data_IF_681612653849
#
_entry.id   IF_681612653849
#
_cell.length_a   1.000
_cell.length_b   1.000
_cell.length_c   1.000
_cell.angle_alpha   90.00
_cell.angle_beta   90.00
_cell.angle_gamma   90.00
#
_symmetry.space_group_name_H-M   'P 1'
#
loop_
_entity.id
_entity.type
_entity.pdbx_description
1 polymer ?
#
# COMPACT_ATOMS: atom_id res chain seq x y z
N UNK A 1 -6.69 0.44 -28.55
CA UNK A 1 -7.04 -0.96 -27.96
C UNK A 1 -8.97 -0.60 -27.23
N UNK A 2 -9.18 -1.65 -27.30
CA UNK A 2 -10.62 -1.34 -26.82
C UNK A 2 -10.43 -0.63 -25.39
N UNK A 3 -11.25 -0.09 -24.84
CA UNK A 3 -11.46 0.40 -23.33
C UNK A 3 -12.84 -0.28 -22.76
N UNK A 4 -12.52 -0.79 -21.32
CA UNK A 4 -13.27 -1.22 -20.69
C UNK A 4 -14.03 -0.53 -20.11
N UNK A 5 -15.18 0.04 -20.10
CA UNK A 5 -16.29 1.30 -19.15
C UNK A 5 -16.82 -0.30 -18.43
N UNK A 6 -17.31 0.02 -17.05
CA UNK A 6 -17.50 -0.87 -16.16
C UNK A 6 -19.11 -0.03 -15.57
N UNK A 7 -19.92 -0.38 -15.14
CA UNK A 7 -21.11 0.22 -14.38
C UNK A 7 -20.57 0.77 -13.40
N UNK A 8 -20.79 1.88 -12.88
CA UNK A 8 -20.72 2.71 -12.07
C UNK A 8 -20.69 2.33 -10.06
N UNK A 9 -22.23 2.01 -10.31
CA UNK A 9 -22.74 0.87 -9.64
C UNK A 9 -23.42 -0.40 -9.87
N UNK A 10 -22.16 -1.35 -8.84
CA UNK A 10 -22.97 -2.92 -9.43
C UNK A 10 -24.42 -2.86 -9.24
N UNK A 11 -24.76 -3.89 -10.13
CA UNK A 11 -26.47 -3.97 -9.88
C UNK A 11 -26.32 -5.04 -8.82
N UNK A 12 -27.38 -4.95 -8.12
CA UNK A 12 -27.47 -6.50 -7.59
C UNK A 12 -28.48 -7.18 -8.10
N UNK A 13 -28.52 -7.97 -9.12
CA UNK A 13 -29.15 -9.22 -9.82
C UNK A 13 -28.80 -10.54 -9.65
N UNK A 14 -29.92 -10.38 -8.63
CA UNK A 14 -29.82 -12.29 -7.73
C UNK A 14 -29.79 -13.48 -9.41
N UNK A 15 -30.50 -13.07 -10.12
CA UNK A 15 -30.70 -14.03 -11.41
C UNK A 15 -30.25 -13.59 -12.69
N UNK A 16 -29.37 -14.95 -13.03
CA UNK A 16 -29.07 -14.95 -14.32
C UNK A 16 -29.98 -13.97 -15.54
N UNK A 17 -30.69 -14.61 -15.40
CA UNK A 17 -31.90 -14.17 -16.35
C UNK A 17 -31.72 -12.32 -16.05
N UNK A 18 -32.12 -11.95 -15.14
CA UNK A 18 -32.23 -10.45 -15.15
C UNK A 18 -31.19 -9.77 -15.85
N UNK A 19 -29.90 -10.28 -15.38
CA UNK A 19 -28.36 -9.86 -16.03
C UNK A 19 -28.57 -9.53 -17.75
N UNK A 20 -29.21 -11.13 -18.53
CA UNK A 20 -29.15 -10.97 -20.08
C UNK A 20 -30.73 -10.10 -20.57
N UNK A 21 -31.59 -9.81 -19.56
CA UNK A 21 -32.65 -9.21 -19.89
C UNK A 21 -32.01 -7.60 -20.38
N UNK A 22 -31.28 -7.27 -19.25
CA UNK A 22 -30.49 -5.89 -19.46
C UNK A 22 -29.41 -5.50 -19.86
N UNK A 23 -28.72 -6.82 -20.35
CA UNK A 23 -27.97 -7.03 -21.44
C UNK A 23 -28.05 -6.24 -22.99
N UNK A 24 -29.60 -7.30 -23.49
CA UNK A 24 -29.99 -7.19 -24.60
C UNK A 24 -30.33 -5.68 -25.06
N UNK A 25 -30.97 -4.91 -23.71
CA UNK A 25 -31.25 -3.65 -23.87
C UNK A 25 -29.63 -3.01 -23.99
N UNK A 26 -28.75 -2.90 -23.93
CA UNK A 26 -27.69 -2.06 -23.68
C UNK A 26 -26.96 -2.29 -25.16
N UNK A 27 -27.20 -3.94 -25.76
CA UNK A 27 -26.29 -4.29 -27.10
C UNK A 27 -27.19 -3.20 -28.17
N UNK A 28 -28.46 -2.57 -27.98
CA UNK A 28 -28.91 -1.69 -28.94
C UNK A 28 -28.95 -0.04 -28.86
N UNK A 29 -28.45 0.51 -27.96
CA UNK A 29 -28.09 1.81 -27.19
C UNK A 29 -27.33 2.32 -28.23
N UNK A 30 -27.54 3.49 -28.64
CA UNK A 30 -26.52 4.54 -28.98
C UNK A 30 -25.69 5.14 -27.54
N UNK A 31 -24.24 4.37 -27.55
CA UNK A 31 -23.65 5.30 -26.67
C UNK A 31 -22.65 6.58 -26.90
N UNK A 32 -23.02 7.27 -26.73
CA UNK A 32 -22.10 8.96 -26.54
C UNK A 32 -21.43 8.78 -24.79
N UNK A 33 -20.70 9.57 -24.91
CA UNK A 33 -19.56 9.82 -23.71
C UNK A 33 -20.54 11.33 -23.18
N UNK A 34 -21.40 11.04 -21.92
CA UNK A 34 -22.18 11.76 -21.33
C UNK A 34 -21.45 13.13 -20.61
N UNK A 35 -20.37 12.60 -19.75
CA UNK A 35 -19.45 13.60 -19.41
C UNK A 35 -17.97 13.26 -19.07
N UNK A 36 -17.32 14.22 -18.76
CA UNK A 36 -15.55 13.83 -19.22
C UNK A 36 -15.25 15.16 -18.30
N UNK A 37 -14.61 14.21 -16.67
CA UNK A 37 -14.03 15.19 -15.63
C UNK A 37 -12.50 14.67 -15.44
N UNK A 38 -12.12 15.51 -15.64
CA UNK A 38 -10.49 15.80 -15.48
C UNK A 38 -10.09 16.54 -13.94
N UNK A 39 -9.30 15.20 -13.05
CA UNK A 39 -9.15 16.44 -11.43
C UNK A 39 -7.27 16.24 -11.39
N UNK A 40 -6.89 16.95 -11.10
CA UNK A 40 -5.96 16.98 -10.86
C UNK A 40 -6.00 16.13 -9.29
N UNK A 41 -5.38 14.92 -8.87
CA UNK A 41 -4.62 14.30 -7.81
C UNK A 41 -3.66 14.32 -7.65
N UNK A 42 -3.27 13.59 -5.62
CA UNK A 42 -2.03 13.56 -5.58
C UNK A 42 -2.06 12.44 -4.45
N UNK A 43 -0.75 11.85 -4.38
CA UNK A 43 -0.49 10.62 -3.11
C UNK A 43 0.45 11.36 -2.40
N UNK A 44 0.30 11.49 -0.95
CA UNK A 44 1.22 11.63 -0.22
C UNK A 44 1.88 10.42 -0.18
N UNK A 45 2.99 10.45 0.73
CA UNK A 45 4.19 9.34 1.10
C UNK A 45 3.54 9.09 2.63
N UNK A 46 3.93 7.79 2.53
CA UNK A 46 3.21 7.72 4.20
C UNK A 46 4.44 7.52 5.15
N UNK A 47 4.19 7.52 6.59
CA UNK A 47 5.30 7.93 7.48
C UNK A 47 6.58 6.91 7.54
N UNK A 48 7.15 7.23 8.70
CA UNK A 48 8.44 6.28 8.34
C UNK A 48 7.81 5.47 9.45
N UNK A 49 8.88 4.36 9.50
CA UNK A 49 8.49 3.17 9.69
C UNK A 49 8.24 3.05 11.59
N UNK A 50 7.44 2.21 11.63
CA UNK A 50 7.34 1.64 13.19
C UNK A 50 7.27 0.44 13.14
N UNK A 51 7.32 -0.67 14.14
CA UNK A 51 7.56 -1.95 13.96
C UNK A 51 6.45 -2.59 13.52
N UNK A 52 5.06 -2.23 13.83
CA UNK A 52 4.22 -3.01 13.26
C UNK A 52 4.12 -2.58 12.04
N UNK A 53 4.30 -1.28 11.14
CA UNK A 53 4.00 -1.05 9.80
C UNK A 53 5.69 -1.59 8.99
N UNK A 54 6.60 -1.71 9.73
CA UNK A 54 7.99 -2.33 8.88
C UNK A 54 7.50 -4.04 9.05
N UNK A 55 6.83 -4.64 10.03
CA UNK A 55 6.43 -6.06 10.25
C UNK A 55 5.78 -6.13 8.60
N UNK A 56 4.58 -5.07 8.75
CA UNK A 56 2.92 -5.50 7.65
C UNK A 56 4.16 -5.28 6.14
N UNK A 57 4.66 -4.08 5.56
CA UNK A 57 5.78 -4.01 4.63
C UNK A 57 6.67 -4.84 4.06
N UNK A 58 7.49 -5.51 5.15
CA UNK A 58 8.52 -6.44 4.91
C UNK A 58 7.76 -7.90 4.58
N UNK A 59 6.81 -8.41 5.03
CA UNK A 59 5.66 -9.66 4.84
C UNK A 59 5.59 -9.00 3.47
N UNK A 60 4.49 -8.19 3.17
CA UNK A 60 3.79 -8.05 1.56
C UNK A 60 4.86 -8.02 0.96
N UNK A 61 5.96 -6.70 1.17
CA UNK A 61 7.16 -6.53 -0.49
C UNK A 61 8.48 -7.85 -0.11
N UNK A 62 8.41 -7.93 0.96
CA UNK A 62 10.12 -9.16 0.93
C UNK A 62 9.23 -10.50 0.90
N UNK A 63 8.34 -10.81 1.60
CA UNK A 63 8.39 -12.82 1.87
C UNK A 63 8.18 -12.40 3.29
N UNK A 64 9.02 -12.35 4.07
CA UNK A 64 9.29 -11.97 5.27
C UNK A 64 8.07 -12.81 6.23
N UNK A 65 8.88 -13.39 7.34
CA UNK A 65 7.71 -13.54 8.49
C UNK A 65 8.04 -12.41 9.67
N UNK A 66 7.18 -12.20 10.04
CA UNK A 66 7.52 -11.15 11.60
C UNK A 66 8.79 -12.14 12.38
N UNK A 67 9.09 -12.56 12.84
CA UNK A 67 9.99 -13.08 13.41
C UNK A 67 11.11 -13.14 12.68
N UNK A 68 11.51 -12.94 10.96
CA UNK A 68 12.50 -12.95 10.39
C UNK A 68 12.91 -11.68 9.84
N UNK A 69 11.50 -10.94 10.33
CA UNK A 69 11.63 -9.26 10.27
C UNK A 69 12.51 -8.90 11.21
N UNK A 70 12.09 -9.17 12.18
CA UNK A 70 12.54 -8.81 13.58
C UNK A 70 14.25 -9.11 14.33
N UNK A 71 14.07 -10.46 13.44
CA UNK A 71 15.80 -11.04 13.30
C UNK A 71 16.72 -9.97 12.56
N UNK A 72 16.53 -9.85 11.52
CA UNK A 72 16.92 -9.09 10.37
C UNK A 72 17.52 -7.76 11.37
N UNK A 73 16.09 -6.78 11.77
CA UNK A 73 16.07 -5.48 11.80
C UNK A 73 17.15 -5.43 13.18
N UNK A 74 17.24 -6.84 14.21
CA UNK A 74 17.79 -6.83 15.28
C UNK A 74 19.44 -6.52 14.88
N UNK A 75 19.80 -7.17 13.93
CA UNK A 75 20.73 -7.34 13.97
C UNK A 75 21.52 -6.02 12.57
N UNK A 76 20.74 -5.04 11.91
CA UNK A 76 21.22 -4.14 11.35
C UNK A 76 21.44 -3.37 12.76
N UNK A 77 19.98 -2.79 13.77
CA UNK A 77 20.89 -2.36 14.49
C UNK A 77 21.64 -2.13 15.33
N UNK A 78 22.00 -3.67 15.83
CA UNK A 78 23.77 -4.18 16.79
C UNK A 78 25.23 -3.40 15.75
N UNK A 79 24.23 -3.89 14.53
CA UNK A 79 25.67 -3.13 13.36
C UNK A 79 25.63 -1.43 13.55
N UNK A 80 24.47 -1.21 13.62
CA UNK A 80 24.66 0.63 13.71
C UNK A 80 23.92 1.23 12.68
N UNK A 81 23.24 0.13 11.82
CA UNK A 81 22.90 0.65 10.57
C UNK A 81 21.06 1.35 10.30
N UNK A 82 20.95 0.93 11.41
CA UNK A 82 18.96 1.63 11.70
C UNK A 82 18.91 2.22 13.68
N UNK A 83 18.10 2.67 13.43
CA UNK A 83 17.39 3.19 14.90
C UNK A 83 16.99 1.84 15.11
N UNK A 84 16.25 1.87 16.89
CA UNK A 84 16.13 1.37 17.45
C UNK A 84 14.55 0.65 17.01
N UNK A 85 14.52 -0.60 16.71
CA UNK A 85 13.70 -1.46 15.53
C UNK A 85 12.49 -1.47 16.46
N UNK A 86 12.10 -1.51 17.91
CA UNK A 86 11.07 -1.58 18.99
C UNK A 86 10.06 -0.26 19.45
N UNK A 87 9.66 0.31 18.39
CA UNK A 87 9.33 1.53 18.25
C UNK A 87 7.50 1.55 18.01
N UNK A 88 7.19 2.68 18.52
CA UNK A 88 5.55 2.70 18.14
C UNK A 88 5.66 4.26 17.84
N UNK A 89 6.64 4.90 17.86
CA UNK A 89 6.67 6.42 16.80
C UNK A 89 7.19 7.00 16.11
N UNK A 90 6.45 7.87 15.29
CA UNK A 90 6.88 7.75 13.98
C UNK A 90 7.53 9.19 14.06
N UNK A 91 8.49 9.61 15.01
CA UNK A 91 8.72 11.07 15.37
C UNK A 91 10.30 10.58 14.45
N UNK A 92 10.83 11.95 13.85
CA UNK A 92 12.33 11.81 13.44
C UNK A 92 13.21 13.00 13.95
N UNK A 93 14.11 12.86 14.58
CA UNK A 93 14.87 13.60 15.07
C UNK A 93 15.25 15.00 14.07
N UNK A 94 15.71 16.19 14.68
CA UNK A 94 15.82 17.34 13.89
C UNK A 94 17.34 17.03 12.42
N UNK A 95 18.06 16.71 13.14
CA UNK A 95 19.42 16.15 12.51
C UNK A 95 19.02 15.14 11.50
N UNK A 96 18.14 13.92 11.84
CA UNK A 96 17.50 12.84 10.77
C UNK A 96 16.90 13.75 9.60
N UNK A 97 16.04 14.51 9.80
CA UNK A 97 15.30 15.37 9.24
C UNK A 97 15.73 16.41 7.71
N UNK A 98 16.83 16.78 8.64
CA UNK A 98 17.95 17.89 7.52
C UNK A 98 18.85 17.24 7.22
N UNK A 99 19.14 16.00 7.57
CA UNK A 99 19.85 15.10 6.55
C UNK A 99 19.23 15.16 5.52
N UNK A 100 18.15 14.21 5.47
CA UNK A 100 17.61 13.27 4.40
C UNK A 100 17.19 14.85 3.51
N UNK A 101 16.65 15.73 4.17
CA UNK A 101 16.03 16.76 3.15
C UNK A 101 17.28 17.29 2.31
N UNK A 102 18.35 17.43 2.62
CA UNK A 102 19.86 17.61 2.08
C UNK A 102 20.10 16.68 0.74
N UNK A 103 19.68 15.37 1.47
CA UNK A 103 19.93 14.40 0.49
C UNK A 103 19.07 14.09 -0.74
N UNK A 104 17.72 14.81 -0.30
CA UNK A 104 17.14 14.67 -1.24
C UNK A 104 17.16 15.86 -2.54
N UNK A 105 17.28 16.90 -1.81
CA UNK A 105 17.87 18.45 -2.67
C UNK A 105 18.82 17.89 -3.75
N UNK A 106 19.97 17.42 -3.10
CA UNK A 106 21.15 16.76 -3.98
C UNK A 106 20.81 15.75 -4.95
N UNK A 107 20.08 14.81 -4.63
CA UNK A 107 20.31 13.62 -5.31
C UNK A 107 18.89 13.50 -6.48
N UNK A 108 17.67 14.49 -5.89
CA UNK A 108 16.59 14.59 -6.63
C UNK A 108 16.09 15.45 -7.12
N UNK A 109 16.42 16.72 -6.47
CA UNK A 109 16.23 18.66 -6.77
C UNK A 109 15.31 19.01 -6.25
N UNK A 110 15.32 20.32 -6.78
CA UNK A 110 14.44 20.86 -5.29
C UNK A 110 13.02 20.74 -5.63
N UNK A 111 12.66 20.48 -6.75
CA UNK A 111 10.72 19.83 -7.14
C UNK A 111 10.65 18.51 -5.83
N UNK A 112 11.60 17.75 -5.68
CA UNK A 112 11.34 16.62 -4.96
C UNK A 112 11.48 16.73 -3.57
N UNK A 113 11.65 18.36 -3.17
CA UNK A 113 11.53 18.49 -1.40
C UNK A 113 10.47 19.88 -0.84
N UNK A 114 9.99 19.27 -0.34
CA UNK A 114 8.92 20.22 0.19
C UNK A 114 9.01 21.28 1.16
N UNK A 115 8.65 22.67 0.73
CA UNK A 115 9.04 23.73 1.30
C UNK A 115 9.18 23.31 3.12
N UNK A 116 8.77 22.81 3.55
CA UNK A 116 8.56 22.80 5.02
C UNK A 116 8.79 21.38 5.26
N UNK A 117 9.65 20.55 6.06
CA UNK A 117 9.55 19.11 6.93
C UNK A 117 8.20 18.18 7.15
N UNK A 118 8.17 17.61 6.59
CA UNK A 118 6.71 16.40 6.57
C UNK A 118 6.70 16.34 8.24
N UNK A 119 5.92 16.06 8.77
CA UNK A 119 5.94 15.81 10.16
C UNK A 119 4.32 14.87 9.90
N UNK A 120 4.57 13.65 10.93
CA UNK A 120 3.65 12.21 10.96
C UNK A 120 3.73 12.91 12.54
N UNK A 121 2.06 12.10 12.65
CA UNK A 121 1.54 12.04 14.15
C UNK A 121 2.12 10.93 14.67
N UNK A 122 2.44 10.65 16.06
CA UNK A 122 2.58 9.67 16.86
C UNK A 122 1.39 8.99 17.54
N UNK A 123 1.02 8.20 18.10
CA UNK A 123 -0.57 7.57 18.73
C UNK A 123 0.12 8.74 19.75
N UNK A 124 -1.00 9.17 21.04
CA UNK A 124 -1.10 9.81 22.48
C UNK A 124 -0.12 8.94 23.36
N UNK A 125 -0.28 7.58 23.18
CA UNK A 125 0.26 6.71 24.40
C UNK A 125 1.86 6.02 23.44
N UNK A 126 2.25 6.42 22.73
CA UNK A 126 3.65 6.08 22.21
C UNK A 126 4.79 6.87 23.59
N UNK A 127 5.96 6.24 23.12
CA UNK A 127 6.76 6.16 24.29
C UNK A 127 7.40 7.49 23.42
N UNK A 128 7.11 8.29 24.07
CA UNK A 128 7.89 9.80 23.00
C UNK A 128 9.18 10.11 23.07
N UNK A 129 10.32 9.17 23.89
CA UNK A 129 11.46 9.41 23.89
C UNK A 129 11.96 8.60 22.50
N UNK A 130 11.55 8.02 21.63
CA UNK A 130 12.02 6.90 20.26
C UNK A 130 11.35 7.57 19.17
N UNK A 131 12.73 7.35 18.43
CA UNK A 131 12.51 7.41 17.03
C UNK A 131 11.92 6.01 16.30
N UNK A 132 11.39 7.01 15.04
CA UNK A 132 11.06 6.08 13.58
C UNK A 132 12.14 5.12 13.49
N UNK A 133 11.46 4.07 12.88
CA UNK A 133 12.97 2.72 12.49
C UNK A 133 13.61 3.79 11.25
N UNK A 134 14.29 3.85 10.77
CA UNK A 134 15.21 4.55 9.75
C UNK A 134 16.27 4.47 10.05
N UNK A 135 17.44 4.84 8.37
CA UNK A 135 19.15 4.38 8.75
C UNK A 135 19.66 5.60 9.89
N UNK A 136 20.84 5.31 10.48
CA UNK A 136 21.60 6.16 10.87
C UNK A 136 22.27 6.92 9.97
N UNK A 137 21.98 6.69 8.99
CA UNK A 137 22.77 7.53 8.11
C UNK A 137 22.08 7.33 6.75
N UNK A 138 21.81 8.33 6.08
CA UNK A 138 20.59 8.19 4.79
C UNK A 138 21.73 8.29 3.52
N UNK A 139 22.61 8.46 3.75
CA UNK A 139 24.28 8.76 2.77
C UNK A 139 24.42 6.97 2.21
N UNK A 140 24.25 6.09 3.11
CA UNK A 140 24.36 4.96 3.07
C UNK A 140 24.13 4.28 2.29
N UNK A 141 24.11 3.13 1.16
CA UNK A 141 23.34 2.50 0.45
C UNK A 141 23.17 1.22 1.18
N UNK A 142 22.15 0.22 0.52
CA UNK A 142 22.15 -0.66 1.35
C UNK A 142 23.35 -1.93 0.94
N UNK A 143 24.29 -1.85 -0.68
CA UNK A 143 25.29 -2.31 -1.18
C UNK A 143 26.83 -1.84 -0.18
N UNK A 144 26.48 -0.93 0.53
CA UNK A 144 27.62 -0.58 1.32
C UNK A 144 27.31 -1.17 2.45
N UNK A 145 26.89 -2.02 2.92
CA UNK A 145 26.61 -2.63 4.71
C UNK A 145 27.75 -4.22 4.61
N UNK A 146 28.69 -3.66 5.40
CA UNK A 146 29.77 -5.01 5.72
C UNK A 146 29.03 -5.57 6.18
N UNK A 147 29.20 -7.18 6.18
CA UNK A 147 29.04 -8.16 6.97
C UNK A 147 27.71 -8.63 6.67
N UNK A 148 26.56 -7.67 6.08
CA UNK A 148 25.33 -8.30 6.13
C UNK A 148 24.72 -9.25 5.07
N UNK A 149 24.08 -10.17 5.50
CA UNK A 149 23.39 -11.30 4.70
C UNK A 149 22.39 -9.95 3.92
N UNK A 150 22.04 -11.09 2.39
CA UNK A 150 21.42 -10.09 1.54
C UNK A 150 19.72 -9.96 2.05
N UNK A 151 19.17 -10.65 2.92
CA UNK A 151 17.58 -10.40 3.41
C UNK A 151 18.11 -9.31 4.51
N UNK A 152 18.89 -9.00 5.11
CA UNK A 152 19.32 -7.60 5.89
C UNK A 152 19.55 -7.02 5.11
N UNK A 153 20.08 -6.72 4.02
CA UNK A 153 20.34 -5.93 3.15
C UNK A 153 18.95 -5.09 2.21
N UNK A 154 18.40 -6.38 2.10
CA UNK A 154 16.87 -6.13 1.46
C UNK A 154 16.13 -5.30 2.68
N UNK A 155 15.49 -5.56 3.73
CA UNK A 155 15.23 -4.68 5.01
C UNK A 155 15.41 -3.87 5.07
N UNK A 156 16.96 -3.09 5.15
CA UNK A 156 17.01 -1.90 5.61
C UNK A 156 17.27 -1.34 3.97
N UNK A 157 17.22 -1.49 3.09
CA UNK A 157 16.71 -0.81 1.36
C UNK A 157 15.27 -0.61 1.52
N UNK A 158 14.33 -1.48 2.39
CA UNK A 158 13.01 -1.34 2.60
C UNK A 158 12.67 -0.01 3.61
N UNK A 159 13.61 -0.05 4.69
CA UNK A 159 13.94 1.20 5.50
C UNK A 159 14.23 2.66 5.19
N UNK A 160 14.86 2.44 4.24
CA UNK A 160 15.89 3.40 3.93
C UNK A 160 14.86 4.11 2.33
N UNK A 161 14.01 3.58 1.82
CA UNK A 161 13.52 4.41 0.86
C UNK A 161 12.28 4.64 1.34
N UNK A 162 11.58 4.20 2.40
CA UNK A 162 10.36 4.65 3.16
C UNK A 162 10.73 5.88 3.64
N UNK A 163 11.96 6.15 4.75
CA UNK A 163 12.57 6.80 4.92
C UNK A 163 12.65 8.47 4.45
N UNK A 164 13.47 8.25 2.99
CA UNK A 164 13.76 9.12 2.19
C UNK A 164 12.55 9.38 1.77
N UNK A 165 11.32 8.68 1.05
CA UNK A 165 10.23 8.75 0.74
C UNK A 165 9.57 9.86 1.63
N UNK A 166 9.26 9.70 3.31
CA UNK A 166 8.49 10.79 4.07
C UNK A 166 8.94 11.75 3.73
N UNK A 167 10.27 12.56 3.73
CA UNK A 167 10.75 13.67 3.17
C UNK A 167 10.14 14.10 2.01
N UNK A 168 9.57 13.46 0.94
CA UNK A 168 9.86 13.52 -0.35
C UNK A 168 8.30 14.61 -0.59
N UNK A 169 8.11 15.58 -1.92
CA UNK A 169 6.95 15.79 -2.30
C UNK A 169 5.95 14.70 -3.12
N UNK A 170 4.35 14.60 -2.77
CA UNK A 170 3.31 14.13 -3.43
C UNK A 170 4.37 13.70 -4.77
N UNK A 171 3.27 12.51 -4.90
CA UNK A 171 3.28 12.27 -6.80
C UNK A 171 1.62 13.04 -7.08
N UNK A 172 1.56 13.51 -8.06
CA UNK A 172 0.65 14.04 -8.56
C UNK A 172 0.13 13.51 -10.05
N UNK A 173 -1.44 13.40 -10.02
CA UNK A 173 -1.85 12.82 -11.24
C UNK A 173 -3.02 13.84 -11.47
N UNK A 174 -2.97 13.40 -12.92
CA UNK A 174 -4.33 14.08 -13.39
C UNK A 174 -5.39 12.88 -13.86
N UNK A 175 -6.62 12.48 -12.89
CA UNK A 175 -7.76 11.52 -12.70
C UNK A 175 -8.68 12.00 -13.66
N UNK A 176 -8.77 11.16 -15.00
CA UNK A 176 -9.97 11.18 -15.66
C UNK A 176 -11.30 10.43 -15.52
N UNK A 177 -12.68 10.71 -15.06
CA UNK A 177 -13.45 9.80 -15.12
C UNK A 177 -13.99 10.20 -16.18
N UNK A 178 -14.65 9.06 -17.41
CA UNK A 178 -15.82 9.21 -18.42
C UNK A 178 -16.94 8.49 -17.76
N UNK A 179 -17.91 9.15 -18.07
CA UNK A 179 -19.35 8.44 -17.81
C UNK A 179 -19.94 8.96 -19.23
N UNK A 180 -20.94 7.46 -19.39
CA UNK A 180 -21.45 7.57 -20.32
C UNK A 180 -23.00 7.02 -19.83
N UNK A 181 -24.00 7.75 -19.86
CA UNK A 181 -25.84 7.66 -19.24
C UNK A 181 -26.43 7.13 -20.29
N UNK A 182 -26.74 5.85 -20.08
CA UNK A 182 -27.63 5.26 -21.26
C UNK A 182 -28.98 4.61 -20.36
N UNK A 183 -29.93 4.86 -20.88
CA UNK A 183 -31.22 3.88 -20.86
C UNK A 183 -31.20 3.57 -18.84
N UNK A 184 -30.59 4.80 -18.06
CA UNK A 184 -30.88 4.57 -16.68
C UNK A 184 -29.85 3.54 -16.12
N UNK A 185 -29.04 3.43 -17.32
CA UNK A 185 -27.51 2.86 -16.35
C UNK A 185 -26.83 4.05 -16.79
N UNK A 186 -25.42 3.65 -15.78
CA UNK A 186 -24.75 4.76 -15.57
C UNK A 186 -23.41 4.19 -15.57
N UNK A 187 -22.28 3.98 -16.89
CA UNK A 187 -21.08 3.33 -17.22
C UNK A 187 -20.07 4.35 -16.86
N UNK A 188 -19.21 3.99 -16.33
CA UNK A 188 -17.69 4.91 -16.22
C UNK A 188 -16.52 4.11 -16.30
N UNK A 189 -15.74 4.48 -17.12
CA UNK A 189 -14.10 4.53 -17.14
C UNK A 189 -13.71 5.51 -15.81
N UNK A 190 -12.25 5.20 -15.83
CA UNK A 190 -11.19 5.96 -15.23
C UNK A 190 -10.18 5.53 -15.28
N UNK A 191 -9.47 6.66 -15.27
CA UNK A 191 -7.89 6.59 -15.32
C UNK A 191 -7.38 7.43 -15.19
N UNK A 192 -5.93 7.43 -14.39
CA UNK A 192 -4.94 8.86 -14.81
C UNK A 192 -3.69 8.72 -15.19
N UNK A 193 -3.43 9.82 -15.57
CA UNK A 193 -2.09 10.22 -15.91
C UNK A 193 -0.49 10.42 -14.60
N UNK A 194 -0.31 9.66 -14.95
CA UNK A 194 1.27 10.12 -14.11
C UNK A 194 1.99 11.75 -14.15
N UNK A 195 1.97 13.21 -14.00
CA UNK A 195 2.06 14.54 -13.89
C UNK A 195 3.65 14.72 -13.19
N UNK A 196 3.97 13.66 -11.97
CA UNK A 196 4.88 13.85 -11.13
C UNK A 196 5.25 13.32 -9.97
N UNK A 197 6.27 12.14 -10.35
CA UNK A 197 6.47 10.65 -9.77
C UNK A 197 6.80 10.98 -8.15
N UNK A 198 7.27 12.69 -7.76
CA UNK A 198 7.45 12.89 -6.25
C UNK A 198 8.46 11.82 -5.39
N UNK A 199 7.51 11.45 -4.65
CA UNK A 199 7.76 10.30 -3.46
C UNK A 199 8.06 8.81 -4.65
N UNK A 200 7.69 8.50 -4.89
CA UNK A 200 7.34 7.37 -6.21
C UNK A 200 8.84 6.75 -6.51
N UNK A 201 9.17 8.40 -6.69
CA UNK A 201 10.65 8.25 -7.25
C UNK A 201 11.71 7.07 -6.81
N UNK A 202 11.69 7.44 -5.81
CA UNK A 202 12.59 6.47 -4.25
C UNK A 202 11.70 5.29 -4.34
N UNK A 203 10.80 4.93 -5.17
CA UNK A 203 9.93 3.54 -4.59
C UNK A 203 10.63 2.86 -5.66
N UNK A 204 10.15 1.08 -4.89
CA UNK A 204 10.36 0.55 -6.34
C UNK A 204 9.11 -0.03 -7.13
N UNK A 205 8.84 0.02 -8.44
CA UNK A 205 7.80 0.51 -9.19
C UNK A 205 6.84 -1.19 -8.47
N UNK A 206 5.67 -1.18 -8.41
CA UNK A 206 5.09 -1.82 -7.63
C UNK A 206 4.50 -2.28 -9.37
N UNK A 207 4.66 -3.49 -9.54
CA UNK A 207 4.46 -3.93 -10.81
C UNK A 207 3.06 -4.54 -10.88
N UNK A 208 1.42 -3.48 -10.52
CA UNK A 208 0.83 -4.11 -10.62
C UNK A 208 -0.38 -3.14 -10.85
N UNK A 209 0.31 -1.69 -10.72
CA UNK A 209 -0.75 -0.25 -11.03
C UNK A 209 -0.03 0.19 -12.05
N UNK A 210 -0.51 -0.59 -13.14
CA UNK A 210 -0.43 0.71 -14.43
C UNK A 210 -1.32 1.26 -14.41
N UNK A 211 -0.97 3.00 -14.20
CA UNK A 211 -1.88 3.58 -14.09
C UNK A 211 -2.96 3.56 -15.28
N UNK A 212 -3.46 2.93 -15.68
CA UNK A 212 -4.20 3.57 -17.17
C UNK A 212 -5.04 4.50 -17.47
N UNK A 213 -4.26 5.12 -18.59
CA UNK A 213 -4.39 6.48 -19.06
C UNK A 213 -5.72 5.99 -20.16
N UNK A 214 -6.11 7.12 -19.86
CA UNK A 214 -7.55 7.24 -20.83
C UNK A 214 -7.53 8.32 -21.94
N UNK A 215 -8.15 7.84 -23.03
CA UNK A 215 -8.06 8.20 -24.28
C UNK A 215 -8.66 10.14 -24.36
N UNK A 216 -8.30 10.84 -25.25
CA UNK A 216 -8.74 12.20 -25.32
C UNK A 216 -10.05 12.03 -25.78
N UNK A 217 -11.29 11.88 -25.25
CA UNK A 217 -12.50 11.79 -25.72
C UNK A 217 -13.46 12.60 -25.08
N UNK A 218 -14.00 13.87 -25.58
CA UNK A 218 -14.77 14.74 -25.37
C UNK A 218 -16.21 14.63 -25.02
N UNK A 219 -16.84 15.05 -24.11
CA UNK A 219 -18.17 15.14 -24.23
C UNK A 219 -19.17 14.72 -25.32
N UNK A 220 -19.89 14.38 -25.70
CA UNK A 220 -21.30 14.30 -26.91
C UNK A 220 -20.18 13.09 -27.89
N UNK A 221 -18.91 12.22 -27.71
CA UNK A 221 -18.32 11.41 -28.60
C UNK A 221 -19.37 10.20 -28.52
N UNK A 222 -19.45 9.58 -29.70
CA UNK A 222 -20.23 8.57 -30.09
C UNK A 222 -19.18 7.74 -30.16
N UNK A 223 -19.49 6.33 -29.53
CA UNK A 223 -18.94 5.10 -29.20
C UNK A 223 -19.39 4.05 -29.77
N UNK A 224 -19.03 2.75 -30.33
CA UNK A 224 -19.49 1.76 -30.94
C UNK A 224 -19.47 0.46 -29.31
N UNK A 225 -20.43 0.07 -29.13
CA UNK A 225 -20.28 -1.04 -28.52
C UNK A 225 -19.40 -2.42 -28.89
N UNK A 226 -18.01 -2.67 -28.82
CA UNK A 226 -17.37 -3.74 -28.88
C UNK A 226 -18.10 -5.36 -28.54
N UNK A 227 -18.20 -5.02 -27.37
CA UNK A 227 -18.21 -6.46 -26.02
C UNK A 227 -19.17 -5.99 -24.99
N UNK A 228 -20.01 -6.65 -24.46
CA UNK A 228 -20.71 -6.96 -22.94
C UNK A 228 -19.98 -8.08 -22.55
N UNK A 229 -19.42 -7.96 -21.47
CA UNK A 229 -19.02 -9.22 -20.52
C UNK A 229 -19.52 -8.79 -19.11
N UNK A 230 -20.82 -9.90 -18.75
CA UNK A 230 -21.31 -10.25 -17.68
C UNK A 230 -20.46 -10.59 -16.84
N UNK A 231 -20.09 -10.21 -15.47
CA UNK A 231 -19.52 -10.41 -14.20
C UNK A 231 -20.44 -10.94 -13.37
N UNK A 232 -20.32 -12.42 -12.75
CA UNK A 232 -20.84 -12.85 -11.80
C UNK A 232 -19.84 -12.70 -10.43
N UNK A 233 -20.53 -11.88 -9.27
CA UNK A 233 -19.76 -12.04 -8.25
C UNK A 233 -20.76 -12.44 -7.07
N UNK A 234 -19.68 -12.99 -6.29
CA UNK A 234 -20.28 -13.98 -4.93
C UNK A 234 -19.77 -13.21 -3.67
N UNK A 235 -20.47 -12.98 -2.74
CA UNK A 235 -20.08 -12.54 -1.13
C UNK A 235 -19.03 -13.28 -0.89
N UNK A 236 -18.08 -12.74 -0.85
CA UNK A 236 -16.32 -13.50 -0.64
C UNK A 236 -16.78 -14.09 1.23
N UNK A 237 -16.35 -14.74 2.21
CA UNK A 237 -16.31 -14.53 3.45
C UNK A 237 -15.09 -13.69 3.81
N UNK A 238 -15.43 -13.53 5.47
CA UNK A 238 -14.27 -12.35 5.64
C UNK A 238 -12.31 -13.36 5.70
N UNK A 239 -11.82 -12.40 4.99
CA UNK A 239 -10.78 -13.07 4.43
C UNK A 239 -9.77 -13.76 6.02
N UNK A 240 -9.00 -14.79 5.58
CA UNK A 240 -8.37 -14.88 6.59
C UNK A 240 -6.90 -13.92 7.03
N UNK A 241 -6.89 -13.71 8.17
CA UNK A 241 -5.54 -13.30 8.66
C UNK A 241 -3.99 -13.73 7.89
N UNK A 242 -3.81 -13.35 7.20
CA UNK A 242 -1.98 -13.11 7.37
C UNK A 242 -1.06 -12.74 8.28
N UNK A 243 0.02 -12.84 8.64
CA UNK A 243 0.82 -12.34 9.67
C UNK A 243 0.72 -10.92 9.66
N UNK A 244 1.14 -9.93 8.56
CA UNK A 244 0.91 -8.40 8.28
C UNK A 244 -0.60 -8.26 8.72
N UNK A 245 -1.82 -8.62 8.55
CA UNK A 245 -3.14 -8.01 8.83
C UNK A 245 -3.11 -8.50 10.46
N UNK A 246 -2.41 -9.47 10.95
CA UNK A 246 -2.88 -9.65 12.51
C UNK A 246 -1.92 -9.16 13.54
N UNK A 247 -0.73 -8.48 12.65
CA UNK A 247 0.43 -7.58 13.30
C UNK A 247 -0.91 -6.13 13.12
N UNK A 248 -1.53 -5.74 12.40
CA UNK A 248 -1.97 -4.39 12.48
C UNK A 248 -3.66 -5.00 13.16
N UNK A 249 -3.87 -5.92 13.57
CA UNK A 249 -5.28 -5.91 14.33
C UNK A 249 -4.84 -5.61 15.48
N UNK A 250 -3.68 -6.04 16.22
CA UNK A 250 -3.12 -6.43 17.22
C UNK A 250 -2.40 -4.93 17.71
N UNK A 251 -1.88 -4.25 16.69
CA UNK A 251 -2.05 -2.99 16.63
C UNK A 251 -3.02 -1.88 17.17
N UNK A 252 -4.13 -2.10 15.77
CA UNK A 252 -5.47 -1.65 16.28
C UNK A 252 -6.22 -1.44 17.94
N UNK A 253 -6.04 -2.85 18.81
CA UNK A 253 -6.57 -3.11 19.67
C UNK A 253 -5.88 -2.74 20.74
N UNK A 254 -4.63 -1.93 20.56
CA UNK A 254 -4.18 -1.33 21.25
C UNK A 254 -3.42 -1.85 22.86
N UNK A 255 -3.48 -3.06 23.05
CA UNK A 255 -3.54 -3.63 24.34
C UNK A 255 -1.61 -4.36 23.87
N UNK A 256 -1.54 -4.41 22.80
CA UNK A 256 -0.45 -5.07 22.32
C UNK A 256 1.20 -3.81 21.91
N UNK A 257 2.33 -4.29 22.52
CA UNK A 257 3.38 -3.55 22.23
C UNK A 257 4.28 -3.71 21.18
N UNK A 258 5.03 -2.94 20.32
CA UNK A 258 5.99 -3.29 19.92
C UNK A 258 6.92 -4.41 20.35
N UNK A 259 7.49 -4.95 21.15
CA UNK A 259 8.13 -5.32 21.50
C UNK A 259 7.11 -7.56 21.75
N UNK A 260 5.89 -7.28 21.69
CA UNK A 260 4.98 -8.68 21.72
C UNK A 260 4.43 -9.17 20.58
N UNK A 261 4.35 -8.45 19.34
CA UNK A 261 3.64 -9.05 18.44
C UNK A 261 4.27 -10.04 17.74
N UNK A 262 6.18 -9.64 17.07
CA UNK A 262 6.61 -11.03 16.85
C UNK A 262 6.44 -12.27 17.90
N UNK A 263 6.31 -12.22 18.95
CA UNK A 263 6.69 -13.22 19.76
C UNK A 263 5.25 -14.01 20.07
N UNK A 264 4.07 -13.16 20.14
CA UNK A 264 2.97 -13.79 20.31
C UNK A 264 2.40 -14.69 18.60
N UNK A 265 2.70 -14.08 17.67
CA UNK A 265 2.54 -14.89 16.35
C UNK A 265 3.28 -15.94 16.69
N UNK A 266 4.83 -16.00 16.92
CA UNK A 266 5.38 -17.20 16.57
C UNK A 266 5.09 -17.86 18.02
N UNK A 267 4.24 -17.71 19.25
CA UNK A 267 3.88 -19.02 20.70
C UNK A 267 2.75 -19.07 19.89
N UNK A 268 1.86 -18.37 19.19
CA UNK A 268 0.58 -19.38 18.90
C UNK A 268 0.94 -20.37 17.36
N UNK A 269 1.50 -20.21 16.66
CA UNK A 269 2.27 -20.94 15.96
C UNK A 269 2.79 -22.17 16.37
N UNK A 270 3.93 -22.00 17.03
CA UNK A 270 5.29 -22.98 17.93
C UNK A 270 3.90 -24.28 18.81
N UNK A 271 3.16 -23.55 19.79
CA UNK A 271 2.34 -24.17 20.46
C UNK A 271 1.08 -24.96 19.26
N UNK A 272 0.89 -24.66 17.96
CA UNK A 272 -0.13 -25.43 17.13
C UNK A 272 -1.20 -25.07 17.26
N UNK A 273 -1.62 -23.70 18.08
CA UNK A 273 -2.96 -23.36 17.99
C UNK A 273 -3.53 -22.64 16.63
N UNK A 274 -2.81 -22.02 15.51
CA UNK A 274 -2.67 -21.78 14.72
C UNK A 274 -1.84 -22.06 13.72
N UNK A 275 -2.05 -22.65 12.26
CA UNK A 275 -1.17 -22.88 11.09
C UNK A 275 -1.15 -22.22 10.58
N UNK A 276 -0.14 -21.99 9.69
CA UNK A 276 0.35 -21.11 8.34
C UNK A 276 0.17 -21.90 7.17
N UNK A 277 -1.25 -21.47 6.37
CA UNK A 277 -1.19 -22.55 5.17
C UNK A 277 -1.19 -21.60 3.81
N UNK A 278 -0.48 -21.35 3.04
CA UNK A 278 -0.35 -20.34 2.08
C UNK A 278 -0.60 -18.84 2.29
N UNK A 279 0.14 -18.23 3.00
CA UNK A 279 0.66 -17.46 3.87
C UNK A 279 -0.69 -16.95 5.02
N UNK A 280 -1.37 -17.95 5.27
CA UNK A 280 -2.77 -17.32 5.96
C UNK A 280 -3.36 -18.24 6.92
N UNK A 281 -3.75 -17.90 8.33
CA UNK A 281 -3.68 -18.42 9.72
C UNK A 281 -4.85 -19.21 9.48
N UNK A 282 -4.63 -20.25 9.84
CA UNK A 282 -5.89 -21.59 9.96
C UNK A 282 -5.64 -22.12 11.12
N UNK A 283 -7.34 -21.87 12.45
CA UNK A 283 -7.12 -23.02 13.20
C UNK A 283 -6.66 -24.30 13.08
N UNK A 284 -5.59 -24.55 14.22
CA UNK A 284 -5.10 -25.98 14.42
C UNK A 284 -6.15 -26.69 15.08
N UNK A 285 -6.20 -28.20 15.63
CA UNK A 285 -6.65 -28.90 15.98
C UNK A 285 -7.08 -28.63 17.44
N UNK A 286 -5.75 -28.43 18.21
CA UNK A 286 -5.80 -27.52 19.46
C UNK A 286 -6.14 -26.57 20.18
N UNK A 287 -6.55 -25.55 18.90
CA UNK A 287 -6.79 -24.22 18.97
C UNK A 287 -8.79 -24.36 19.02
N UNK A 288 -9.10 -25.32 18.09
CA UNK A 288 -10.56 -25.19 17.84
C UNK A 288 -11.31 -25.87 19.24
N UNK A 289 -10.72 -26.27 19.81
CA UNK A 289 -11.36 -27.14 21.08
C UNK A 289 -10.84 -26.09 22.54
N UNK A 290 -10.36 -25.06 22.23
CA UNK A 290 -10.21 -24.41 23.72
C UNK A 290 -10.96 -23.08 23.37
N UNK A 291 -11.20 -22.86 22.42
CA UNK A 291 -12.30 -21.47 22.00
C UNK A 291 -13.62 -22.19 21.36
#
# INVERSE_FOLDING_TARGET
>A
MPWFVRMARPLSLPLKKDTLARIEQLRKAKLAITSREDKPTSSKPTAPFITSTLQQAASGRLGFSVKKTMTMAQRLYEAGYITYMRTDSTNLSKDAVESVRSYIGDEFGKRYLPEAPNRYSSKESAQEAHEAIRPSSVERKASDLAGMERDAERLYELIWRQFVACQMTPAEYLSSTLTVEVDGYELRAKGRVLKFDGYTRVMKPSGKNEDQSLPDLPQGTSMALEALDPQQHFTKPAPRYTEASLVKELEKQGDWSPSTYASIISTIQDRGYVKLENRRFYAGETGRHRY
#
